data_IF_501336179387
#
_entry.id   IF_501336179387
#
_cell.length_a   1.000
_cell.length_b   1.000
_cell.length_c   1.000
_cell.angle_alpha   90.00
_cell.angle_beta   90.00
_cell.angle_gamma   90.00
#
_symmetry.space_group_name_H-M   'P 1'
#
loop_
_entity.id
_entity.type
_entity.pdbx_description
1 polymer ?
#
# COMPACT_ATOMS: atom_id res chain seq x y z
N UNK A 1 -2.18 22.72 3.73
CA UNK A 1 -3.27 21.27 3.23
C UNK A 1 -2.16 20.35 2.60
N UNK A 2 -2.03 18.86 3.16
CA UNK A 2 -1.11 18.01 2.59
C UNK A 2 -1.38 17.38 1.56
N UNK A 3 -1.11 16.98 0.38
CA UNK A 3 -1.75 16.84 -1.10
C UNK A 3 -1.24 15.28 -1.02
N UNK A 4 -1.90 14.51 -1.93
CA UNK A 4 -2.00 13.07 -1.82
C UNK A 4 -0.41 12.44 -1.86
N UNK A 5 0.30 12.92 -2.81
CA UNK A 5 1.45 12.89 -3.16
C UNK A 5 2.44 12.49 -1.86
N UNK A 6 2.20 14.39 -1.17
CA UNK A 6 3.22 14.72 0.03
C UNK A 6 2.84 13.09 1.72
N UNK A 7 1.23 12.89 1.03
CA UNK A 7 0.62 12.27 2.18
C UNK A 7 1.54 11.01 2.61
N UNK A 8 1.78 10.12 0.99
CA UNK A 8 1.97 8.50 1.14
C UNK A 8 3.75 8.60 0.83
N UNK A 9 4.46 9.94 0.19
CA UNK A 9 5.99 9.96 0.95
C UNK A 9 6.31 9.86 2.18
N UNK A 10 5.20 10.74 2.97
CA UNK A 10 5.60 10.62 4.34
C UNK A 10 5.21 9.51 5.08
N UNK A 11 4.25 8.45 4.53
CA UNK A 11 4.16 7.32 5.12
C UNK A 11 5.19 6.04 4.82
N UNK A 12 5.23 6.51 3.58
CA UNK A 12 6.43 5.08 2.96
C UNK A 12 8.30 6.04 3.62
N UNK A 13 8.34 7.12 3.82
CA UNK A 13 9.48 7.45 4.68
C UNK A 13 9.20 6.82 5.87
N UNK A 14 8.48 7.02 6.64
CA UNK A 14 8.45 6.82 8.09
C UNK A 14 8.70 5.18 8.21
N UNK A 15 7.90 5.19 7.63
CA UNK A 15 7.90 3.18 7.29
C UNK A 15 9.48 2.82 7.11
N UNK A 16 9.93 2.98 6.18
CA UNK A 16 11.44 2.82 6.03
C UNK A 16 12.27 2.87 7.11
N UNK A 17 11.92 4.04 7.70
CA UNK A 17 12.58 4.44 9.14
C UNK A 17 13.05 3.41 9.97
N UNK A 18 10.96 3.38 10.24
CA UNK A 18 11.09 1.77 11.37
C UNK A 18 11.32 0.85 11.30
N UNK A 19 11.45 0.43 9.88
CA UNK A 19 11.88 -1.04 9.09
C UNK A 19 13.59 -0.79 10.28
N UNK A 20 14.37 0.41 9.74
CA UNK A 20 15.71 0.73 9.79
C UNK A 20 16.28 0.29 11.09
N UNK A 21 15.08 0.81 11.96
CA UNK A 21 15.51 0.17 13.39
C UNK A 21 14.57 -0.67 14.36
N UNK A 22 15.49 -1.89 14.56
CA UNK A 22 14.39 -2.83 15.34
C UNK A 22 13.95 -2.69 16.58
N UNK A 23 14.12 -1.42 17.01
CA UNK A 23 13.23 -0.99 18.55
C UNK A 23 12.20 -0.10 17.90
N UNK A 24 12.00 0.10 16.84
CA UNK A 24 10.93 0.87 16.87
C UNK A 24 9.82 0.11 16.49
N UNK A 25 8.48 0.55 16.62
CA UNK A 25 7.20 -0.25 16.52
C UNK A 25 6.43 0.58 14.90
N UNK A 26 6.01 -0.51 14.25
CA UNK A 26 5.37 0.49 12.84
C UNK A 26 3.83 0.39 13.15
N UNK A 27 2.86 0.09 14.30
CA UNK A 27 2.06 0.22 14.48
C UNK A 27 1.41 1.49 14.97
N UNK A 28 2.21 2.57 15.16
CA UNK A 28 2.26 3.74 15.64
C UNK A 28 1.82 4.88 13.83
N UNK A 29 2.98 4.08 13.75
CA UNK A 29 2.88 4.46 12.02
C UNK A 29 2.06 3.89 10.98
N UNK A 30 1.13 2.56 11.25
CA UNK A 30 -0.01 2.52 10.38
C UNK A 30 -1.14 3.18 11.49
N UNK A 31 -1.37 3.21 12.41
CA UNK A 31 -2.59 4.25 13.46
C UNK A 31 -2.48 5.53 12.73
N UNK A 32 -1.55 6.05 12.55
CA UNK A 32 -1.28 7.93 11.91
C UNK A 32 -2.10 7.56 10.64
N UNK A 33 -1.38 6.98 9.82
CA UNK A 33 -1.50 6.89 8.30
C UNK A 33 -2.92 6.53 7.82
N UNK A 34 -3.29 5.23 8.73
CA UNK A 34 -4.59 4.05 7.77
C UNK A 34 -5.55 4.42 8.67
N UNK A 35 -6.83 4.70 7.90
CA UNK A 35 -7.90 5.07 8.25
C UNK A 35 -8.69 3.43 9.15
N UNK A 36 -9.33 3.30 10.09
CA UNK A 36 -10.31 2.44 10.89
C UNK A 36 -11.26 1.84 10.08
N UNK A 37 -11.45 0.29 9.90
CA UNK A 37 -10.71 -0.65 10.96
C UNK A 37 -9.30 -0.61 10.36
N UNK A 38 -8.60 -0.36 9.26
CA UNK A 38 -7.39 -1.11 8.71
C UNK A 38 -6.37 -0.61 9.77
N UNK A 39 -6.47 0.52 10.32
CA UNK A 39 -4.88 0.46 11.38
C UNK A 39 -4.93 -0.56 12.52
N UNK A 40 -6.01 -0.99 12.24
CA UNK A 40 -5.36 -2.16 13.83
C UNK A 40 -5.10 -3.60 13.36
N UNK A 41 -5.29 -3.82 11.97
CA UNK A 41 -4.82 -4.65 11.08
C UNK A 41 -3.24 -4.72 9.98
N UNK A 42 -2.82 -3.54 9.85
CA UNK A 42 -1.86 -3.32 9.00
C UNK A 42 -0.62 -3.89 8.96
N UNK A 43 -0.74 -4.12 10.58
CA UNK A 43 0.63 -5.49 10.59
C UNK A 43 0.44 -6.52 9.77
N UNK A 44 -0.58 -7.36 9.80
CA UNK A 44 -1.08 -8.73 8.77
C UNK A 44 -0.94 -8.33 7.35
N UNK A 45 -1.19 -7.47 6.62
CA UNK A 45 -1.06 -7.14 5.52
C UNK A 45 0.27 -6.25 4.69
N UNK A 46 0.86 -5.40 5.77
CA UNK A 46 1.51 -4.73 5.46
C UNK A 46 3.19 -5.63 5.33
N UNK A 47 3.98 -5.54 4.63
CA UNK A 47 5.30 -5.68 4.85
C UNK A 47 6.21 -5.08 5.26
N UNK A 48 7.24 -5.88 6.33
CA UNK A 48 8.03 -4.97 6.98
C UNK A 48 9.15 -4.43 6.20
N UNK A 49 9.58 -5.54 5.45
CA UNK A 49 10.98 -5.29 5.00
C UNK A 49 10.82 -4.37 3.61
N UNK A 50 10.40 -3.38 3.43
CA UNK A 50 10.49 -2.14 2.40
C UNK A 50 11.25 -1.62 2.77
N UNK A 51 12.77 -1.25 1.58
CA UNK A 51 14.17 -0.66 1.96
C UNK A 51 13.81 0.69 1.90
N UNK A 52 13.12 1.33 0.59
CA UNK A 52 12.77 2.50 -0.48
C UNK A 52 11.57 2.36 -0.86
N UNK A 53 10.87 3.61 -0.86
CA UNK A 53 10.38 3.52 -2.19
C UNK A 53 9.69 4.94 -2.75
N UNK A 54 9.27 4.67 -4.14
CA UNK A 54 8.88 6.39 -4.85
C UNK A 54 7.61 5.77 -5.25
N UNK A 55 6.84 7.83 -4.96
CA UNK A 55 5.54 7.39 -5.81
C UNK A 55 5.80 7.70 -7.18
N UNK A 56 4.85 7.17 -7.90
CA UNK A 56 5.26 6.91 -9.67
C UNK A 56 3.83 7.43 -10.03
N UNK A 57 2.61 7.81 -9.71
CA UNK A 57 1.57 8.28 -10.12
C UNK A 57 0.41 8.58 -8.53
N UNK A 58 0.02 10.02 -9.21
CA UNK A 58 -1.53 10.41 -8.47
C UNK A 58 -2.22 10.99 -8.83
N UNK A 59 -3.45 10.33 -8.54
CA UNK A 59 -4.86 10.71 -8.86
C UNK A 59 -5.91 11.25 -7.95
N UNK A 60 -6.20 12.46 -7.81
CA UNK A 60 -7.11 12.74 -6.99
C UNK A 60 -8.89 13.50 -7.88
N UNK A 61 -9.90 13.03 -7.08
CA UNK A 61 -11.07 13.62 -7.09
C UNK A 61 -11.72 13.66 -6.39
N UNK A 62 -12.96 14.46 -6.02
CA UNK A 62 -13.89 14.79 -4.99
C UNK A 62 -13.55 14.08 -3.84
N UNK A 63 -12.61 14.46 -3.24
CA UNK A 63 -12.64 13.82 -1.73
C UNK A 63 -11.87 12.18 -1.75
N UNK A 64 -11.39 12.21 -2.92
CA UNK A 64 -10.75 10.92 -2.93
C UNK A 64 -9.65 10.68 -4.25
N UNK A 65 -8.75 10.14 -3.45
CA UNK A 65 -7.44 10.06 -4.34
C UNK A 65 -6.45 8.65 -4.33
N UNK A 66 -5.94 8.07 -5.24
CA UNK A 66 -4.88 6.92 -5.33
C UNK A 66 -3.73 7.65 -5.24
N UNK A 67 -2.68 6.65 -5.04
CA UNK A 67 -1.18 6.50 -5.33
C UNK A 67 -0.18 5.53 -5.56
N UNK A 68 -0.13 5.12 -6.42
CA UNK A 68 0.96 4.04 -7.14
C UNK A 68 2.51 4.70 -6.38
N UNK A 69 3.09 3.26 -5.84
CA UNK A 69 4.31 3.67 -5.30
C UNK A 69 5.56 2.22 -5.91
N UNK A 70 6.47 2.41 -6.30
CA UNK A 70 6.96 1.13 -6.68
C UNK A 70 8.14 1.48 -5.18
N UNK A 71 7.48 0.07 -4.54
CA UNK A 71 8.21 -0.29 -3.33
C UNK A 71 9.81 -0.93 -3.16
N UNK A 72 10.92 -1.16 -2.62
CA UNK A 72 11.84 -1.77 -2.97
C UNK A 72 11.89 -3.06 -1.37
N UNK A 73 11.82 -4.23 -1.97
CA UNK A 73 11.97 -5.21 -1.15
C UNK A 73 13.12 -5.74 -0.63
N UNK A 74 13.53 -6.48 -0.04
CA UNK A 74 14.87 -7.35 0.01
C UNK A 74 15.18 -8.04 -0.92
N UNK A 75 14.20 -8.74 -1.58
CA UNK A 75 14.07 -9.78 -2.82
C UNK A 75 13.88 -9.55 -4.08
N UNK A 76 12.90 -8.39 -3.87
CA UNK A 76 11.95 -7.74 -5.69
C UNK A 76 11.80 -6.59 -4.87
N UNK A 77 11.04 -5.64 -6.53
CA UNK A 77 10.30 -4.66 -5.73
C UNK A 77 9.03 -4.70 -6.74
N UNK A 78 8.02 -4.17 -5.89
CA UNK A 78 6.46 -4.58 -6.47
C UNK A 78 5.88 -2.99 -6.78
N UNK A 79 5.04 -2.54 -7.65
CA UNK A 79 4.25 -1.78 -6.96
C UNK A 79 2.88 -1.76 -6.08
N UNK A 80 2.77 -0.71 -5.48
CA UNK A 80 1.53 -0.90 -4.68
C UNK A 80 0.35 0.23 -4.90
N UNK A 81 -0.75 -0.13 -4.68
CA UNK A 81 -1.85 0.98 -5.10
C UNK A 81 -2.42 1.24 -3.68
N UNK A 82 -2.21 3.09 -3.54
CA UNK A 82 -2.83 3.34 -2.05
C UNK A 82 -3.98 3.49 -2.34
N UNK A 83 -5.56 3.63 -1.86
CA UNK A 83 -6.36 3.96 -1.64
C UNK A 83 -6.62 4.47 -0.94
N UNK A 84 -6.92 6.52 -1.32
CA UNK A 84 -7.13 7.42 0.10
C UNK A 84 -8.33 8.05 0.14
N UNK A 85 -8.86 8.60 1.47
CA UNK A 85 -9.42 9.33 1.55
C UNK A 85 -9.38 10.44 2.33
N UNK A 86 -10.08 11.66 1.98
CA UNK A 86 -9.64 12.96 2.62
C UNK A 86 -10.48 13.10 4.26
N UNK A 87 -9.63 13.25 5.17
CA UNK A 87 -9.67 13.26 6.02
C UNK A 87 -9.19 15.12 7.36
N UNK A 88 -9.76 15.66 7.22
CA UNK A 88 -9.44 16.86 7.78
C UNK A 88 -8.91 17.73 6.48
N UNK A 89 -7.60 18.19 6.72
CA UNK A 89 -6.71 18.51 6.21
C UNK A 89 -5.49 17.83 5.27
N UNK A 90 -6.15 16.39 5.50
CA UNK A 90 -5.28 15.35 5.00
C UNK A 90 -5.69 14.40 4.64
N UNK A 91 -5.59 13.15 4.58
CA UNK A 91 -5.66 11.95 3.89
C UNK A 91 -5.37 10.61 4.63
N UNK A 92 -6.40 9.35 4.56
CA UNK A 92 -6.22 8.12 5.54
C UNK A 92 -6.26 7.34 4.66
N UNK A 93 -5.58 6.37 4.39
CA UNK A 93 -5.33 5.07 3.68
C UNK A 93 -6.54 4.05 3.82
N UNK A 94 -7.39 4.12 2.84
CA UNK A 94 -8.50 2.69 3.26
C UNK A 94 -8.79 2.13 2.43
N UNK A 95 -7.45 1.60 1.67
CA UNK A 95 -7.22 0.60 1.04
C UNK A 95 -6.01 0.62 0.32
N UNK A 96 -5.38 -0.78 0.01
CA UNK A 96 -4.36 -1.64 -0.87
C UNK A 96 -4.46 -2.24 -1.76
N UNK A 97 -4.05 -2.08 -3.07
CA UNK A 97 -3.91 -3.24 -3.71
C UNK A 97 -2.27 -3.47 -4.09
N UNK A 98 -1.82 -4.33 -4.55
CA UNK A 98 -0.42 -5.08 -4.52
C UNK A 98 -0.46 -5.71 -5.70
N UNK A 99 0.45 -5.55 -6.44
CA UNK A 99 0.77 -6.23 -7.71
C UNK A 99 0.92 -7.17 -7.93
N UNK A 100 0.43 -8.23 -8.92
CA UNK A 100 0.60 -9.57 -9.05
C UNK A 100 2.44 -9.80 -9.50
N UNK A 101 2.74 -10.79 -8.72
CA UNK A 101 4.03 -10.90 -9.01
C UNK A 101 4.41 -11.61 -10.01
N UNK A 102 3.54 -12.25 -10.18
CA UNK A 102 3.61 -13.57 -11.40
C UNK A 102 3.69 -12.56 -13.11
N UNK A 103 2.60 -11.98 -12.95
CA UNK A 103 2.23 -10.99 -14.46
C UNK A 103 3.06 -9.43 -14.45
N UNK A 104 3.49 -9.17 -13.04
CA UNK A 104 3.82 -7.84 -13.14
C UNK A 104 2.98 -6.73 -13.81
N UNK A 105 1.04 -6.84 -13.22
CA UNK A 105 0.34 -6.20 -13.33
C UNK A 105 -0.28 -6.33 -14.85
N UNK A 106 0.37 -7.06 -15.48
CA UNK A 106 -0.23 -7.34 -16.86
C UNK A 106 -1.35 -7.87 -17.09
N UNK A 107 -1.86 -8.97 -16.37
CA UNK A 107 -3.23 -9.64 -16.24
C UNK A 107 -2.88 -11.24 -17.04
N UNK A 108 -1.46 -11.30 -17.44
CA UNK A 108 -1.30 -11.61 -18.16
C UNK A 108 -0.48 -13.01 -18.10
N UNK A 109 0.15 -13.59 -17.98
CA UNK A 109 1.54 -14.84 -17.71
C UNK A 109 1.50 -16.12 -19.34
N UNK A 110 2.92 -15.87 -19.55
CA UNK A 110 3.08 -16.87 -20.46
C UNK A 110 1.90 -17.04 -21.87
N UNK A 111 1.33 -15.72 -22.61
CA UNK A 111 0.53 -15.59 -23.57
C UNK A 111 -0.87 -15.35 -22.61
N UNK A 112 -1.39 -16.07 -21.97
CA UNK A 112 -2.64 -16.83 -21.05
C UNK A 112 -2.89 -15.84 -20.25
N UNK A 113 -4.19 -15.69 -19.76
CA UNK A 113 -4.35 -14.82 -18.80
C UNK A 113 -4.05 -15.40 -17.81
N UNK A 114 -3.52 -14.58 -16.51
CA UNK A 114 -2.88 -14.79 -14.97
C UNK A 114 -3.66 -15.61 -14.59
N UNK A 115 -3.33 -17.37 -13.65
CA UNK A 115 -4.23 -17.76 -12.79
C UNK A 115 -3.71 -17.27 -11.43
N UNK A 116 -2.57 -16.52 -11.42
CA UNK A 116 -2.65 -16.30 -9.73
C UNK A 116 -3.49 -14.80 -9.37
N UNK A 117 -3.58 -14.15 -10.45
CA UNK A 117 -4.25 -13.06 -10.07
C UNK A 117 -5.55 -12.97 -10.77
N UNK A 118 -5.94 -14.01 -10.98
CA UNK A 118 -7.36 -14.28 -12.29
C UNK A 118 -7.29 -12.92 -13.22
N UNK A 119 -6.64 -12.63 -14.02
CA UNK A 119 -5.79 -11.80 -14.43
C UNK A 119 -6.32 -10.49 -15.12
N UNK A 120 -6.70 -10.00 -13.33
CA UNK A 120 -6.67 -8.76 -12.95
C UNK A 120 -5.35 -8.00 -12.91
N UNK A 121 -4.20 -8.55 -12.49
CA UNK A 121 -3.20 -7.68 -12.22
C UNK A 121 -2.92 -7.70 -10.78
N UNK A 122 -3.43 -6.95 -10.33
CA UNK A 122 -3.91 -6.31 -8.51
C UNK A 122 -4.25 -7.19 -7.61
N UNK A 123 -3.59 -7.21 -6.56
CA UNK A 123 -4.24 -7.85 -5.18
C UNK A 123 -5.30 -7.01 -4.62
N UNK A 124 -6.27 -7.41 -4.07
CA UNK A 124 -6.68 -6.07 -2.60
C UNK A 124 -6.27 -6.92 -1.62
N UNK A 125 -4.85 -6.05 -0.89
CA UNK A 125 -4.43 -6.74 -0.04
C UNK A 125 -5.51 -6.70 1.27
N UNK A 126 -6.16 -5.51 1.07
CA UNK A 126 -7.03 -5.04 2.95
C UNK A 126 -8.11 -6.19 2.71
N UNK A 127 -8.90 -6.35 1.90
CA UNK A 127 -10.01 -7.19 2.11
C UNK A 127 -10.00 -8.57 3.09
N UNK A 128 -8.92 -9.32 3.24
CA UNK A 128 -8.49 -10.18 4.11
C UNK A 128 -8.48 -9.86 5.35
N UNK A 129 -7.75 -8.37 5.29
CA UNK A 129 -7.27 -7.83 6.76
C UNK A 129 -8.52 -7.64 7.48
N UNK A 130 -9.63 -6.52 6.65
CA UNK A 130 -10.68 -5.94 7.19
C UNK A 130 -11.67 -7.42 7.74
N UNK A 131 -11.46 -8.62 7.13
CA UNK A 131 -12.18 -9.67 7.61
C UNK A 131 -11.76 -10.32 9.29
N UNK A 132 -11.13 -9.85 10.24
CA UNK A 132 -10.49 -11.10 11.11
C UNK A 132 -10.81 -12.61 11.18
N UNK A 133 -10.01 -13.60 11.42
CA UNK A 133 -10.84 -14.91 11.58
C UNK A 133 -10.99 -15.90 10.64
N UNK A 134 -11.03 -14.74 9.15
CA UNK A 134 -11.41 -15.77 8.16
C UNK A 134 -10.10 -16.42 7.42
#
# INVERSE_FOLDING_TARGET
>A
MTTPQQFVESFLREKAAAYSDTRTRLAPVYAKYFGEPLSRHAEHFMPRDTVRAVVEDVRQSNGVASAVAREHFRSTDLRTHYRLTAAGESWKIIGIDRECFLCRGTGQSGGSRCQKCDGEGWYDSTTNAAEPGV
#
